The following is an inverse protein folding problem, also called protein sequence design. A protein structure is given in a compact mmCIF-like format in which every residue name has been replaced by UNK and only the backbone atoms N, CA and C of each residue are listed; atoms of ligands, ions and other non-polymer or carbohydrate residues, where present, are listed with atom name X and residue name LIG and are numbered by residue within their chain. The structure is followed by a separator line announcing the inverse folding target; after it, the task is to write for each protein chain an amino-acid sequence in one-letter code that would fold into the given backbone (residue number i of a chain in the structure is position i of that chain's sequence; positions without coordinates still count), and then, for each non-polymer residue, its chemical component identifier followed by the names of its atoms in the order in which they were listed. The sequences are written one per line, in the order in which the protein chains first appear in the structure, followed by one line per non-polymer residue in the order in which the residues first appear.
data_IF_931333627436
#
_entry.id   IF_931333627436
#
_cell.length_a   1.000
_cell.length_b   1.000
_cell.length_c   1.000
_cell.angle_alpha   90.00
_cell.angle_beta   90.00
_cell.angle_gamma   90.00
#
_symmetry.space_group_name_H-M   'P 1'
#
loop_
_entity.id
_entity.type
_entity.pdbx_description
1 polymer ?
#
# COMPACT_ATOMS: atom_id res chain seq x y z
N UNK A 1 -23.94 -46.51 -15.88
CA UNK A 1 -23.64 -47.10 -14.94
C UNK A 1 -22.96 -48.76 -15.00
N UNK A 2 -21.74 -49.03 -14.64
CA UNK A 2 -21.44 -49.93 -14.91
C UNK A 2 -21.43 -51.24 -13.15
N UNK A 3 -21.47 -52.36 -13.87
CA UNK A 3 -21.72 -53.85 -12.74
C UNK A 3 -20.35 -54.02 -12.42
N UNK A 4 -19.46 -54.27 -11.28
CA UNK A 4 -19.03 -55.21 -10.75
C UNK A 4 -18.17 -55.77 -11.62
N UNK A 5 -18.65 -56.69 -12.41
CA UNK A 5 -18.55 -57.50 -13.47
C UNK A 5 -17.73 -57.06 -15.03
N UNK A 6 -18.15 -55.60 -14.71
CA UNK A 6 -17.65 -54.71 -15.97
C UNK A 6 -16.38 -54.25 -15.72
N UNK A 7 -15.96 -54.02 -14.45
CA UNK A 7 -14.95 -53.72 -14.14
C UNK A 7 -13.45 -54.55 -13.90
N UNK A 8 -13.99 -56.12 -13.47
CA UNK A 8 -13.16 -57.08 -14.02
C UNK A 8 -12.48 -57.68 -15.53
N UNK A 9 -13.51 -56.96 -16.03
CA UNK A 9 -13.05 -56.93 -17.73
C UNK A 9 -11.73 -56.03 -18.16
N UNK A 10 -11.70 -55.23 -17.18
CA UNK A 10 -10.76 -54.37 -17.45
C UNK A 10 -8.99 -55.37 -17.34
N UNK A 11 -8.35 -55.50 -17.95
CA UNK A 11 -6.87 -56.61 -18.03
C UNK A 11 -5.92 -56.15 -17.09
N UNK A 12 -5.83 -54.32 -16.41
CA UNK A 12 -4.98 -53.96 -15.39
C UNK A 12 -5.23 -54.59 -13.70
N UNK A 13 -6.47 -54.96 -13.92
CA UNK A 13 -7.61 -54.58 -12.23
C UNK A 13 -7.54 -56.46 -12.06
N UNK A 14 -7.82 -57.39 -13.00
CA UNK A 14 -7.29 -58.57 -12.75
C UNK A 14 -6.46 -59.20 -11.82
N UNK A 15 -5.09 -58.15 -11.45
CA UNK A 15 -4.37 -58.46 -10.42
C UNK A 15 -4.04 -57.95 -9.07
N UNK A 16 -5.15 -56.99 -9.11
CA UNK A 16 -4.92 -55.93 -7.78
C UNK A 16 -5.93 -56.34 -7.17
N UNK A 17 -6.76 -56.67 -7.02
CA UNK A 17 -8.36 -56.62 -6.09
C UNK A 17 -8.49 -58.24 -6.26
N UNK A 18 -8.38 -58.67 -4.83
CA UNK A 18 -9.08 -60.01 -4.61
C UNK A 18 -10.52 -60.11 -4.04
N UNK A 19 -11.33 -60.55 -4.61
CA UNK A 19 -12.80 -60.46 -3.95
C UNK A 19 -13.16 -60.36 -2.54
N UNK A 20 -12.24 -60.44 -1.89
CA UNK A 20 -11.61 -60.38 -0.15
C UNK A 20 -11.62 -58.82 0.41
N UNK A 21 -11.16 -57.99 -0.70
CA UNK A 21 -10.77 -56.47 -0.49
C UNK A 21 -12.27 -55.89 -1.23
N UNK A 22 -13.05 -56.44 -1.77
CA UNK A 22 -14.29 -56.05 -2.27
C UNK A 22 -15.38 -55.88 -0.68
N UNK A 23 -15.22 -57.20 0.25
CA UNK A 23 -16.04 -57.20 1.35
C UNK A 23 -15.71 -56.28 2.81
N UNK A 24 -14.27 -55.23 2.63
CA UNK A 24 -13.91 -54.34 3.68
C UNK A 24 -14.19 -52.59 3.14
N UNK A 25 -15.06 -52.63 2.90
CA UNK A 25 -15.39 -51.19 2.05
C UNK A 25 -15.47 -49.69 3.11
N UNK A 26 -14.04 -50.06 4.23
CA UNK A 26 -14.24 -48.99 5.24
C UNK A 26 -12.95 -47.68 5.06
N UNK A 27 -12.14 -48.35 3.84
CA UNK A 27 -10.88 -47.79 3.71
C UNK A 27 -10.18 -47.92 2.66
N UNK A 28 -10.73 -48.02 1.61
CA UNK A 28 -10.19 -48.29 0.04
C UNK A 28 -10.48 -46.69 -0.89
N UNK A 29 -9.06 -46.83 -1.40
CA UNK A 29 -8.62 -45.40 -2.25
C UNK A 29 -9.87 -45.74 -2.97
N UNK A 30 -10.77 -44.37 -3.33
CA UNK A 30 -11.07 -44.14 -4.54
C UNK A 30 -10.60 -44.44 -5.86
N UNK A 31 -11.17 -45.39 -6.65
CA UNK A 31 -10.43 -45.65 -8.10
C UNK A 31 -11.65 -44.63 -8.57
N UNK A 32 -10.97 -43.62 -9.38
CA UNK A 32 -11.56 -42.73 -10.60
C UNK A 32 -11.11 -42.92 -11.29
N UNK A 33 -12.15 -43.54 -12.15
CA UNK A 33 -11.96 -44.25 -13.43
C UNK A 33 -12.46 -42.69 -14.50
N UNK A 34 -11.89 -42.05 -14.84
CA UNK A 34 -12.54 -41.09 -15.62
C UNK A 34 -12.43 -41.47 -17.06
N UNK A 35 -13.89 -41.00 -18.12
CA UNK A 35 -14.79 -41.62 -19.12
C UNK A 35 -14.81 -40.42 -19.64
N UNK A 36 -13.69 -39.69 -20.18
CA UNK A 36 -13.30 -38.84 -20.94
C UNK A 36 -14.34 -39.01 -22.43
N UNK A 37 -15.42 -37.96 -22.97
CA UNK A 37 -15.68 -37.93 -24.43
C UNK A 37 -15.36 -36.72 -24.77
N UNK A 38 -14.88 -35.71 -24.14
CA UNK A 38 -14.64 -34.99 -25.08
C UNK A 38 -13.41 -33.73 -24.61
N UNK A 39 -12.53 -33.38 -25.38
CA UNK A 39 -11.76 -32.18 -24.78
C UNK A 39 -11.84 -30.84 -25.28
N UNK A 40 -12.31 -29.86 -24.81
CA UNK A 40 -12.21 -28.63 -24.62
C UNK A 40 -11.02 -27.90 -25.12
N UNK A 41 -10.58 -27.54 -26.09
CA UNK A 41 -9.33 -26.16 -26.26
C UNK A 41 -9.75 -24.84 -26.47
N UNK A 42 -9.59 -24.05 -25.60
CA UNK A 42 -10.14 -22.70 -25.70
C UNK A 42 -8.37 -22.29 -26.58
N UNK A 43 -8.44 -22.11 -27.66
CA UNK A 43 -7.22 -21.59 -28.58
C UNK A 43 -7.27 -19.80 -28.66
N UNK A 44 -7.97 -18.88 -27.92
CA UNK A 44 -8.30 -17.38 -28.06
C UNK A 44 -9.62 -16.92 -27.50
N UNK A 45 -9.20 -16.80 -25.90
CA UNK A 45 -10.49 -15.95 -25.34
C UNK A 45 -10.13 -14.68 -25.32
N UNK A 46 -10.16 -13.83 -25.88
CA UNK A 46 -10.45 -12.19 -25.55
C UNK A 46 -11.31 -12.15 -24.75
N UNK A 47 -10.95 -11.86 -23.33
CA UNK A 47 -11.73 -11.17 -22.23
C UNK A 47 -12.48 -9.85 -22.85
N UNK A 48 -13.81 -10.22 -22.33
CA UNK A 48 -14.88 -8.90 -22.59
C UNK A 48 -14.00 -7.79 -21.82
N UNK A 49 -14.90 -6.86 -22.69
CA UNK A 49 -14.98 -5.64 -22.34
C UNK A 49 -15.02 -4.79 -21.12
N UNK A 50 -16.49 -5.41 -20.78
CA UNK A 50 -16.61 -5.18 -19.24
C UNK A 50 -15.75 -6.01 -18.12
N UNK A 51 -15.22 -6.94 -18.33
CA UNK A 51 -14.20 -7.52 -17.71
C UNK A 51 -12.93 -6.77 -17.12
N UNK A 52 -12.09 -6.09 -18.78
CA UNK A 52 -11.15 -5.08 -19.10
C UNK A 52 -11.51 -3.87 -18.49
N UNK A 53 -12.59 -3.37 -18.55
CA UNK A 53 -13.10 -2.13 -17.93
C UNK A 53 -13.07 -2.73 -16.10
N UNK A 54 -13.95 -3.23 -15.73
CA UNK A 54 -13.78 -3.58 -14.44
C UNK A 54 -12.28 -3.98 -14.04
N UNK A 55 -11.64 -4.57 -14.08
CA UNK A 55 -10.18 -4.44 -13.99
C UNK A 55 -9.51 -2.91 -13.58
N UNK A 56 -10.01 -2.33 -15.19
CA UNK A 56 -9.34 -1.11 -14.82
C UNK A 56 -9.61 -0.25 -13.78
N UNK A 57 -10.81 0.20 -13.30
CA UNK A 57 -11.31 1.05 -12.74
C UNK A 57 -11.53 0.24 -11.05
N UNK A 58 -10.22 -1.29 -10.89
CA UNK A 58 -9.88 -1.51 -9.27
C UNK A 58 -8.64 -1.56 -9.21
N UNK A 59 -8.10 -1.01 -10.60
CA UNK A 59 -6.46 -0.53 -10.49
C UNK A 59 -6.28 0.94 -10.38
N UNK A 60 -7.77 1.46 -10.58
CA UNK A 60 -7.39 3.20 -10.51
C UNK A 60 -8.41 3.47 -8.95
N UNK A 61 -8.76 2.71 -8.22
CA UNK A 61 -9.02 2.85 -7.46
C UNK A 61 -8.33 3.30 -5.86
N UNK A 62 -9.15 3.72 -5.23
CA UNK A 62 -8.26 4.52 -3.74
C UNK A 62 -8.25 3.02 -3.14
N UNK A 63 -8.21 1.81 -3.08
CA UNK A 63 -8.01 0.75 -2.30
C UNK A 63 -8.16 0.06 -2.98
N UNK A 64 -6.70 -0.11 -3.64
CA UNK A 64 -6.94 -1.54 -4.89
C UNK A 64 -6.83 -2.80 -4.62
N UNK A 65 -6.23 -3.03 -3.39
CA UNK A 65 -6.02 -4.48 -3.07
C UNK A 65 -7.57 -5.17 -2.72
N UNK A 66 -8.54 -4.16 -2.25
CA UNK A 66 -9.81 -4.75 -1.74
C UNK A 66 -10.57 -4.47 -3.18
N UNK A 67 -10.29 -3.65 -3.96
CA UNK A 67 -10.81 -3.94 -4.98
C UNK A 67 -10.57 -4.69 -6.25
N UNK A 68 -9.74 -5.29 -6.26
CA UNK A 68 -9.51 -6.37 -6.79
C UNK A 68 -9.35 -7.64 -6.18
N UNK A 69 -9.28 -7.87 -5.16
CA UNK A 69 -9.74 -9.07 -4.21
C UNK A 69 -10.85 -10.17 -5.24
N UNK A 70 -11.94 -9.50 -5.21
CA UNK A 70 -12.93 -10.20 -5.55
C UNK A 70 -12.81 -10.65 -6.99
N UNK A 71 -11.86 -10.21 -7.62
CA UNK A 71 -11.97 -10.27 -9.26
C UNK A 71 -10.64 -11.74 -9.21
N UNK A 72 -9.21 -11.56 -8.00
CA UNK A 72 -8.56 -12.20 -7.86
C UNK A 72 -9.07 -13.64 -7.45
N UNK A 73 -9.86 -13.38 -5.88
CA UNK A 73 -10.78 -14.70 -5.61
C UNK A 73 -11.57 -15.41 -6.63
N UNK A 74 -12.01 -14.98 -7.48
CA UNK A 74 -12.85 -15.50 -8.86
C UNK A 74 -11.78 -16.15 -9.30
N UNK A 75 -10.42 -15.94 -9.43
CA UNK A 75 -9.87 -16.37 -9.91
C UNK A 75 -8.50 -17.22 -9.29
N UNK A 76 -8.84 -17.45 -7.99
CA UNK A 76 -7.80 -18.11 -7.50
C UNK A 76 -8.70 -19.27 -6.86
N UNK A 77 -8.79 -20.29 -8.15
CA UNK A 77 -8.97 -21.55 -8.27
C UNK A 77 -8.17 -22.68 -7.47
N UNK A 78 -7.44 -22.21 -6.12
CA UNK A 78 -7.02 -22.81 -5.11
C UNK A 78 -7.77 -22.66 -3.43
N UNK A 79 -9.12 -23.41 -3.91
CA UNK A 79 -9.59 -24.11 -2.54
C UNK A 79 -10.46 -25.01 -2.82
N UNK A 80 -10.00 -26.03 -3.23
CA UNK A 80 -11.04 -27.43 -3.75
C UNK A 80 -10.78 -27.80 -2.02
N UNK A 81 -11.82 -26.95 -0.97
CA UNK A 81 -11.89 -27.65 0.50
C UNK A 81 -12.64 -28.98 0.54
N UNK A 82 -11.78 -29.55 1.19
CA UNK A 82 -12.99 -30.75 1.92
C UNK A 82 -13.84 -30.41 3.27
N UNK A 83 -14.88 -30.84 3.07
CA UNK A 83 -15.88 -30.38 4.28
C UNK A 83 -15.68 -31.09 5.64
N UNK A 84 -16.52 -31.65 6.58
CA UNK A 84 -16.16 -31.97 7.77
C UNK A 84 -16.03 -33.51 7.56
N UNK A 85 -15.89 -34.19 6.60
CA UNK A 85 -15.66 -35.44 5.92
C UNK A 85 -14.61 -35.58 5.56
N UNK A 86 -14.30 -34.94 5.26
CA UNK A 86 -12.46 -34.90 4.17
C UNK A 86 -13.06 -34.69 2.64
N UNK A 87 -14.20 -34.54 2.33
CA UNK A 87 -14.80 -34.15 0.69
C UNK A 87 -14.62 -32.97 0.25
N UNK A 88 -14.02 -32.98 -1.01
CA UNK A 88 -13.52 -31.62 -1.85
C UNK A 88 -14.97 -30.95 -2.31
N UNK A 89 -15.58 -29.70 -1.76
CA UNK A 89 -16.55 -28.96 -2.62
C UNK A 89 -15.91 -27.58 -2.13
N UNK A 90 -15.77 -27.14 -3.13
CA UNK A 90 -16.56 -25.72 -3.37
C UNK A 90 -16.72 -24.92 -4.54
N UNK A 91 -18.12 -24.27 -4.67
CA UNK A 91 -18.48 -23.03 -5.68
C UNK A 91 -19.24 -22.16 -5.02
N UNK A 92 -19.52 -21.47 -4.67
CA UNK A 92 -20.85 -20.06 -4.14
C UNK A 92 -21.22 -19.94 -5.93
N UNK A 93 -22.90 -19.66 -5.87
CA UNK A 93 -23.53 -19.80 -7.25
C UNK A 93 -23.23 -18.93 -8.03
N UNK A 94 -22.31 -17.61 -8.00
CA UNK A 94 -22.17 -16.35 -8.54
C UNK A 94 -21.66 -16.60 -9.67
N UNK A 95 -20.45 -17.07 -10.22
CA UNK A 95 -19.27 -16.92 -10.94
C UNK A 95 -19.95 -17.97 -12.19
N UNK A 96 -20.98 -19.05 -11.78
CA UNK A 96 -21.01 -20.57 -12.94
C UNK A 96 -22.60 -20.13 -13.54
N UNK A 97 -23.00 -19.37 -13.28
CA UNK A 97 -24.48 -19.60 -13.44
C UNK A 97 -24.93 -19.16 -14.71
N UNK A 98 -24.23 -19.45 -15.46
CA UNK A 98 -24.32 -20.08 -17.22
C UNK A 98 -23.74 -20.99 -18.06
N UNK A 99 -23.48 -22.05 -17.09
CA UNK A 99 -23.06 -23.38 -17.60
C UNK A 99 -23.95 -24.48 -17.71
N UNK A 100 -25.04 -24.55 -17.40
CA UNK A 100 -25.90 -25.71 -17.72
C UNK A 100 -27.15 -25.37 -16.76
N UNK A 101 -28.01 -24.99 -17.91
CA UNK A 101 -29.75 -25.38 -17.32
C UNK A 101 -29.95 -26.38 -18.30
N UNK A 102 -29.94 -27.65 -18.42
CA UNK A 102 -30.52 -28.83 -18.82
C UNK A 102 -30.76 -28.77 -20.41
N UNK A 103 -29.99 -29.28 -21.13
CA UNK A 103 -29.56 -30.23 -22.03
C UNK A 103 -29.46 -31.69 -21.90
N UNK A 104 -30.21 -32.33 -22.78
CA UNK A 104 -30.69 -33.69 -22.52
C UNK A 104 -29.18 -34.57 -22.70
N UNK A 105 -27.80 -34.19 -22.46
CA UNK A 105 -26.71 -34.83 -22.53
C UNK A 105 -26.27 -34.74 -21.20
N UNK A 106 -26.19 -35.67 -20.24
CA UNK A 106 -24.81 -35.69 -19.04
C UNK A 106 -23.78 -35.51 -19.36
N UNK A 107 -23.24 -34.18 -19.92
CA UNK A 107 -21.91 -34.08 -19.95
C UNK A 107 -21.56 -32.80 -18.48
N UNK A 108 -20.42 -33.48 -17.65
CA UNK A 108 -19.82 -32.54 -16.78
C UNK A 108 -18.05 -32.38 -16.83
N UNK A 109 -17.82 -31.43 -16.28
CA UNK A 109 -16.07 -31.22 -16.45
C UNK A 109 -15.79 -32.05 -15.25
N UNK A 110 -14.84 -33.06 -16.06
CA UNK A 110 -14.18 -34.05 -15.14
C UNK A 110 -12.77 -33.78 -14.64
N UNK A 111 -11.91 -32.88 -15.43
CA UNK A 111 -10.74 -32.23 -14.87
C UNK A 111 -10.42 -31.10 -15.68
N UNK A 112 -9.64 -30.01 -15.75
CA UNK A 112 -9.59 -28.84 -16.01
C UNK A 112 -7.77 -29.33 -16.16
N UNK A 113 -7.59 -29.08 -17.73
CA UNK A 113 -5.98 -29.04 -18.30
C UNK A 113 -5.60 -27.85 -18.61
N UNK A 114 -4.66 -27.39 -18.85
CA UNK A 114 -3.66 -25.98 -19.29
C UNK A 114 -4.53 -25.12 -19.01
N UNK A 115 -4.59 -24.04 -17.39
CA UNK A 115 -5.11 -23.44 -16.74
C UNK A 115 -3.87 -22.41 -16.84
N UNK A 116 -5.10 -21.49 -17.49
CA UNK A 116 -4.08 -19.92 -17.48
C UNK A 116 -4.80 -18.96 -16.62
N UNK A 117 -3.36 -18.17 -15.50
CA UNK A 117 -3.96 -17.41 -14.92
C UNK A 117 -4.79 -16.06 -15.59
N UNK A 118 -5.78 -15.63 -14.89
CA UNK A 118 -6.30 -14.52 -15.52
C UNK A 118 -5.41 -13.04 -15.99
N UNK A 119 -5.17 -12.58 -14.63
CA UNK A 119 -3.44 -11.83 -15.05
C UNK A 119 -2.78 -11.98 -16.45
N UNK A 120 -2.65 -13.07 -17.19
CA UNK A 120 -2.38 -13.53 -18.14
C UNK A 120 -3.13 -13.02 -19.35
N UNK A 121 -3.80 -12.83 -19.38
CA UNK A 121 -5.08 -12.22 -20.55
C UNK A 121 -5.53 -11.13 -20.30
N UNK A 122 -5.01 -10.36 -19.64
CA UNK A 122 -5.04 -8.53 -19.38
C UNK A 122 -4.43 -8.47 -20.36
N UNK A 123 -4.18 -7.04 -20.40
CA UNK A 123 -3.66 -6.62 -21.58
C UNK A 123 -1.90 -6.31 -20.74
N UNK A 124 -0.92 -6.03 -21.69
CA UNK A 124 0.37 -6.13 -21.03
C UNK A 124 0.46 -4.55 -19.77
N UNK A 125 -0.18 -3.69 -20.25
CA UNK A 125 -0.47 -2.07 -19.12
C UNK A 125 -1.11 -2.43 -18.10
N UNK A 126 -2.18 -3.16 -18.10
CA UNK A 126 -2.61 -3.92 -16.65
C UNK A 126 -2.22 -4.99 -15.99
N UNK A 127 -1.33 -5.63 -16.75
CA UNK A 127 -0.18 -6.67 -16.02
C UNK A 127 0.54 -5.97 -15.21
N UNK A 128 1.34 -5.10 -15.69
CA UNK A 128 2.23 -4.23 -14.90
C UNK A 128 1.68 -3.55 -13.93
N UNK A 129 0.41 -2.64 -14.15
CA UNK A 129 0.24 -2.19 -13.31
C UNK A 129 -0.53 -3.24 -12.03
N UNK A 130 -0.96 -4.10 -12.19
CA UNK A 130 -1.52 -5.30 -11.29
C UNK A 130 0.00 -5.69 -10.18
N UNK A 131 1.08 -5.76 -11.33
CA UNK A 131 2.53 -6.26 -10.68
C UNK A 131 2.87 -5.18 -9.51
N UNK A 132 2.63 -4.13 -9.92
CA UNK A 132 3.16 -2.97 -9.40
C UNK A 132 2.60 -2.64 -7.93
N UNK A 133 1.17 -3.18 -8.27
CA UNK A 133 0.25 -2.97 -6.31
C UNK A 133 0.88 -4.20 -6.20
N UNK A 134 0.60 -5.47 -6.41
CA UNK A 134 0.96 -6.46 -5.93
C UNK A 134 2.41 -7.16 -5.36
N UNK A 135 3.47 -6.76 -5.94
CA UNK A 135 4.66 -6.89 -6.22
C UNK A 135 5.15 -5.75 -4.26
N UNK A 136 4.63 -5.02 -4.41
CA UNK A 136 5.27 -3.78 -3.48
C UNK A 136 5.20 -4.62 -1.69
N UNK A 137 5.22 -5.86 -1.61
CA UNK A 137 5.68 -6.46 -0.65
C UNK A 137 6.59 -5.50 0.28
N UNK A 138 6.35 -4.78 1.60
CA UNK A 138 6.40 -4.76 2.16
C UNK A 138 7.77 -3.29 2.27
N UNK A 139 8.06 -2.63 1.48
CA UNK A 139 8.22 -1.63 0.86
C UNK A 139 7.66 0.00 1.13
N UNK A 140 7.69 1.16 1.75
CA UNK A 140 7.32 2.37 1.81
C UNK A 140 6.99 3.13 0.24
N UNK A 141 6.17 3.12 0.23
CA UNK A 141 5.07 3.94 -0.87
C UNK A 141 4.79 5.26 -0.70
N UNK A 142 4.55 6.43 -1.25
CA UNK A 142 3.63 7.32 -1.75
C UNK A 142 2.66 6.71 -1.25
N UNK A 143 1.53 7.12 -0.24
CA UNK A 143 0.18 6.48 -0.16
C UNK A 143 -0.86 7.48 -0.28
N UNK A 144 -0.60 8.93 -0.97
CA UNK A 144 -1.64 9.87 -0.75
C UNK A 144 -0.71 11.20 -0.46
N UNK A 145 -1.31 11.78 -1.39
CA UNK A 145 -0.16 13.53 -1.23
C UNK A 145 -1.78 14.48 -1.49
N UNK A 146 -1.76 15.65 -1.04
CA UNK A 146 -2.32 17.05 -0.99
C UNK A 146 -1.91 18.44 -0.66
N UNK A 147 -2.84 19.27 -1.11
CA UNK A 147 -2.43 20.40 -0.93
C UNK A 147 -3.56 21.31 -0.54
N UNK A 148 -3.02 21.89 0.74
CA UNK A 148 -3.72 22.90 1.39
C UNK A 148 -3.68 24.43 1.68
N UNK A 149 -4.44 25.26 1.27
CA UNK A 149 -4.22 26.57 1.45
C UNK A 149 -4.30 26.93 3.58
N UNK A 150 -3.01 28.27 3.59
CA UNK A 150 -3.08 28.50 5.11
C UNK A 150 -4.05 30.12 5.43
N UNK A 151 -4.82 30.18 4.86
CA UNK A 151 -5.90 31.10 5.14
C UNK A 151 -6.41 31.17 6.70
N UNK A 152 -7.03 29.98 7.39
CA UNK A 152 -7.50 29.60 7.90
C UNK A 152 -6.58 28.94 9.07
N UNK A 153 -5.39 29.81 9.28
CA UNK A 153 -4.76 29.60 10.25
C UNK A 153 -5.47 29.79 11.84
N UNK A 154 -5.48 28.76 12.79
CA UNK A 154 -5.71 28.33 14.03
C UNK A 154 -4.63 29.66 15.12
N UNK A 155 -4.21 30.48 15.71
CA UNK A 155 -2.85 30.54 16.60
C UNK A 155 -3.01 29.52 17.78
N UNK A 156 -2.06 29.06 17.93
CA UNK A 156 -2.00 28.03 19.45
C UNK A 156 -1.72 28.47 20.21
N UNK A 157 -1.30 28.24 21.41
CA UNK A 157 -0.12 28.80 22.47
C UNK A 157 1.02 28.99 21.66
N UNK A 158 1.89 29.81 22.28
CA UNK A 158 2.91 30.28 21.70
C UNK A 158 3.30 30.71 20.52
N UNK A 159 2.28 31.52 19.83
CA UNK A 159 2.67 31.73 18.69
C UNK A 159 2.87 30.99 17.35
N UNK A 160 2.37 30.04 17.49
CA UNK A 160 2.41 28.87 16.41
C UNK A 160 0.68 28.63 15.66
N UNK A 161 1.06 28.46 14.58
CA UNK A 161 0.13 28.34 13.80
C UNK A 161 -0.40 26.39 13.76
N UNK A 162 -1.36 26.17 13.78
CA UNK A 162 -2.27 25.09 13.68
C UNK A 162 -3.43 25.10 12.67
N UNK A 163 -3.30 23.76 11.39
CA UNK A 163 -4.32 23.50 10.85
C UNK A 163 -4.81 22.03 11.00
N UNK A 164 -6.20 21.66 10.98
CA UNK A 164 -6.32 20.43 10.63
C UNK A 164 -6.54 20.19 9.35
N UNK A 165 -6.21 19.50 8.72
CA UNK A 165 -6.48 18.78 7.71
C UNK A 165 -7.35 17.22 6.96
N UNK A 166 -8.24 17.42 6.67
CA UNK A 166 -8.88 16.07 6.52
C UNK A 166 -8.76 15.74 5.12
N UNK A 167 -8.43 14.52 4.93
CA UNK A 167 -8.45 13.83 3.53
C UNK A 167 -9.83 12.94 3.56
N UNK A 168 -10.37 12.54 2.56
CA UNK A 168 -11.41 11.78 1.91
C UNK A 168 -11.55 10.48 2.16
N UNK A 169 -10.51 9.84 3.17
CA UNK A 169 -10.40 8.50 3.33
C UNK A 169 -9.90 8.30 4.79
N UNK A 170 -10.73 6.76 5.56
CA UNK A 170 -10.31 7.02 6.77
C UNK A 170 -9.07 6.24 6.65
N UNK A 171 -8.17 6.54 7.75
CA UNK A 171 -6.60 5.64 8.23
C UNK A 171 -6.88 4.84 9.38
N UNK A 172 -7.44 3.83 9.28
CA UNK A 172 -7.87 2.79 10.27
C UNK A 172 -6.25 2.19 11.44
N UNK A 173 -5.01 2.02 10.73
CA UNK A 173 -4.14 1.54 11.14
C UNK A 173 -3.04 2.95 11.48
N UNK A 174 -1.98 2.92 12.19
CA UNK A 174 -0.67 3.71 12.52
C UNK A 174 0.41 3.70 11.55
N UNK A 175 0.50 2.86 10.58
CA UNK A 175 1.23 2.16 9.40
C UNK A 175 1.66 2.88 8.53
N UNK A 176 1.52 4.20 8.92
CA UNK A 176 2.43 5.02 7.75
C UNK A 176 2.51 6.68 8.76
N UNK A 177 3.33 7.72 7.80
CA UNK A 177 4.26 8.82 7.69
C UNK A 177 3.67 10.02 7.01
N UNK A 178 3.69 11.06 7.76
CA UNK A 178 3.44 12.53 7.23
C UNK A 178 4.50 12.76 6.96
N UNK A 179 4.76 13.64 5.66
CA UNK A 179 5.90 14.54 5.26
C UNK A 179 4.95 15.80 4.52
N UNK A 180 5.86 17.10 4.03
CA UNK A 180 5.19 17.64 3.64
C UNK A 180 6.56 19.34 3.78
N UNK A 181 6.15 20.54 3.37
CA UNK A 181 6.51 21.81 3.31
C UNK A 181 5.75 22.56 2.84
N UNK A 182 5.66 23.68 3.29
CA UNK A 182 5.51 24.87 3.26
C UNK A 182 5.92 25.62 1.94
N UNK A 183 5.00 26.03 1.13
CA UNK A 183 5.12 26.17 -0.53
C UNK A 183 4.46 27.57 -0.64
N UNK A 184 5.03 28.65 -1.08
CA UNK A 184 4.24 30.08 -1.69
C UNK A 184 3.35 29.99 -2.65
N UNK A 185 3.26 30.92 -3.18
CA UNK A 185 2.20 30.80 -3.97
C UNK A 185 2.68 30.49 -5.69
N UNK A 186 3.93 30.82 -5.59
CA UNK A 186 4.79 30.81 -6.81
C UNK A 186 5.28 29.08 -6.65
N UNK A 187 4.93 28.20 -6.03
CA UNK A 187 5.20 26.80 -5.77
C UNK A 187 6.97 26.85 -5.44
N UNK A 188 7.07 27.82 -4.95
CA UNK A 188 8.52 28.10 -4.61
C UNK A 188 8.25 27.53 -2.97
N UNK A 189 9.47 26.42 -2.34
CA UNK A 189 9.93 26.39 -0.64
C UNK A 189 9.87 27.63 0.17
N UNK A 190 9.27 26.96 0.98
CA UNK A 190 9.54 28.32 2.20
C UNK A 190 9.83 27.56 3.52
N UNK A 191 11.29 28.34 3.65
CA UNK A 191 12.13 27.75 4.57
C UNK A 191 12.39 28.30 5.95
N UNK A 192 11.59 29.49 5.79
CA UNK A 192 11.32 29.94 7.16
C UNK A 192 10.42 29.32 8.12
N UNK A 193 9.84 28.30 8.09
CA UNK A 193 8.80 27.80 8.65
C UNK A 193 9.03 26.37 9.06
N UNK A 194 9.55 26.14 10.41
CA UNK A 194 9.39 24.70 10.76
C UNK A 194 8.19 23.90 10.55
N UNK A 195 7.93 22.68 9.82
CA UNK A 195 6.65 22.53 9.64
C UNK A 195 6.70 20.57 10.35
N UNK A 196 5.67 20.69 11.13
CA UNK A 196 5.23 18.97 12.03
C UNK A 196 4.12 18.82 11.60
N UNK A 197 4.24 17.09 11.28
CA UNK A 197 2.47 16.77 11.21
C UNK A 197 2.75 15.91 12.08
N UNK A 198 1.30 15.26 12.42
CA UNK A 198 1.24 14.74 13.68
C UNK A 198 -0.76 13.74 13.36
N UNK A 199 -0.70 12.48 13.56
CA UNK A 199 -2.05 12.49 13.66
C UNK A 199 -3.31 12.94 14.63
N UNK A 200 -4.32 13.39 14.12
CA UNK A 200 -5.03 13.75 15.15
C UNK A 200 -6.46 13.26 14.95
N UNK A 201 -7.11 12.63 13.91
CA UNK A 201 -8.28 12.10 14.44
C UNK A 201 -8.19 11.06 12.90
N UNK A 202 -9.01 9.87 12.88
CA UNK A 202 -9.41 8.68 11.53
C UNK A 202 -9.17 9.09 10.63
N UNK A 203 -9.57 10.17 10.13
CA UNK A 203 -9.26 10.86 8.77
C UNK A 203 -8.81 12.09 8.48
N UNK A 204 -8.15 12.39 9.12
CA UNK A 204 -7.25 13.56 9.15
C UNK A 204 -6.25 13.82 10.50
N UNK A 205 -5.20 14.92 9.76
CA UNK A 205 -4.22 15.37 10.70
C UNK A 205 -3.76 16.76 11.03
N UNK A 206 -3.42 16.79 11.95
CA UNK A 206 -2.55 18.27 11.97
C UNK A 206 -1.55 18.53 11.82
N UNK A 207 -1.41 19.36 11.26
CA UNK A 207 0.09 20.61 10.82
C UNK A 207 0.27 21.63 11.73
N UNK A 208 1.21 21.33 12.48
CA UNK A 208 1.90 22.57 13.36
C UNK A 208 2.57 23.45 12.71
N UNK A 209 2.98 24.59 12.40
CA UNK A 209 4.10 25.51 12.41
C UNK A 209 4.40 26.37 12.95
N UNK A 210 5.75 26.27 12.58
CA UNK A 210 6.52 27.37 13.95
C UNK A 210 7.84 28.30 13.17
N UNK A 211 7.31 29.52 13.19
CA UNK A 211 8.59 30.43 12.99
C UNK A 211 9.66 30.40 13.45
N UNK A 212 10.80 29.97 12.17
CA UNK A 212 12.31 29.91 12.76
C UNK A 212 12.77 31.12 12.90
N UNK A 213 12.30 32.03 12.21
CA UNK A 213 12.89 33.67 12.33
C UNK A 213 11.57 34.60 12.15
N UNK A 214 11.90 36.11 12.53
CA UNK A 214 11.05 37.03 11.92
C UNK A 214 11.10 36.47 10.51
N UNK A 215 10.21 36.24 9.69
CA UNK A 215 9.61 35.89 8.73
C UNK A 215 8.46 37.27 8.08
N UNK A 216 9.83 37.88 6.91
CA UNK A 216 9.07 38.71 5.60
C UNK A 216 7.21 38.21 4.92
N UNK A 217 7.60 36.83 5.45
CA UNK A 217 6.53 35.92 4.42
C UNK A 217 5.18 36.06 5.02
N UNK A 218 4.07 36.40 4.63
CA UNK A 218 2.63 35.77 5.05
C UNK A 218 2.49 34.66 5.21
N UNK A 219 2.50 33.76 6.11
CA UNK A 219 2.10 32.71 5.76
C UNK A 219 0.54 32.42 5.29
N UNK A 220 -0.46 33.15 5.64
CA UNK A 220 -1.98 32.65 5.31
C UNK A 220 -1.78 33.17 3.85
N UNK A 221 -1.01 33.27 3.43
CA UNK A 221 -0.91 33.16 1.35
C UNK A 221 -0.41 32.25 0.84
N UNK A 222 0.00 31.20 2.16
CA UNK A 222 0.98 29.99 1.36
C UNK A 222 0.07 28.94 1.55
N UNK A 223 0.69 27.64 1.20
CA UNK A 223 0.09 26.52 1.13
C UNK A 223 1.20 25.55 1.90
N UNK A 224 0.04 24.59 2.60
CA UNK A 224 0.92 23.34 2.77
C UNK A 224 0.61 22.13 1.93
N UNK A 225 1.86 22.03 1.21
CA UNK A 225 2.02 20.30 0.58
C UNK A 225 2.11 19.34 1.38
N UNK A 226 1.90 18.03 1.43
CA UNK A 226 1.71 17.08 2.32
C UNK A 226 1.43 15.62 1.28
N UNK A 227 2.52 15.04 2.53
CA UNK A 227 2.51 13.18 1.45
C UNK A 227 2.32 12.27 2.31
N UNK A 228 1.59 11.02 2.70
CA UNK A 228 1.48 10.02 3.22
C UNK A 228 2.58 9.14 2.44
N UNK A 229 3.36 8.41 3.59
CA UNK A 229 3.98 7.35 3.21
C UNK A 229 4.07 6.23 3.96
N UNK A 230 3.46 5.31 3.50
CA UNK A 230 2.98 3.98 4.15
C UNK A 230 3.35 2.71 3.66
N UNK A 231 2.91 1.78 4.28
CA UNK A 231 3.31 0.34 3.45
C UNK A 231 2.08 0.11 2.70
N UNK A 232 1.49 0.15 1.80
CA UNK A 232 0.36 0.20 0.76
C UNK A 232 -0.72 -1.16 1.30
N UNK A 233 -0.07 -2.57 1.87
CA UNK A 233 -0.36 -3.45 1.97
C UNK A 233 -1.01 -3.51 3.96
N UNK A 234 -0.52 -2.60 4.58
CA UNK A 234 -1.11 -1.91 5.45
C UNK A 234 -2.05 -0.99 6.17
N UNK A 235 -1.76 -0.53 4.94
CA UNK A 235 -2.99 1.11 5.17
C UNK A 235 -4.42 1.14 4.19
N UNK A 236 -4.45 -0.18 3.44
CA UNK A 236 -5.92 -0.42 2.84
C UNK A 236 -6.04 0.84 1.57
N UNK A 237 -4.95 1.57 1.32
CA UNK A 237 -5.00 2.59 0.86
C UNK A 237 -3.93 2.74 0.14
N UNK A 238 -4.14 3.27 -1.44
CA UNK A 238 -2.74 3.05 -2.20
C UNK A 238 -3.45 4.14 -3.31
N UNK A 239 -2.83 5.70 -3.51
CA UNK A 239 -3.29 6.39 -4.73
C UNK A 239 -3.21 5.80 -5.75
N UNK A 240 -3.40 5.71 -7.31
CA UNK A 240 -2.61 5.43 -8.39
C UNK A 240 -1.99 6.58 -8.48
N UNK A 241 -1.92 8.13 -8.07
CA UNK A 241 -1.00 9.00 -9.06
C UNK A 241 0.30 8.86 -8.80
N UNK A 242 0.85 8.24 -7.54
CA UNK A 242 2.12 8.10 -7.45
C UNK A 242 2.89 6.62 -7.28
N UNK A 243 1.98 5.45 -7.38
CA UNK A 243 2.62 3.70 -7.04
C UNK A 243 3.85 3.91 -7.95
N UNK A 244 4.23 4.31 -8.77
CA UNK A 244 5.39 4.09 -9.73
C UNK A 244 6.67 4.55 -8.71
N UNK A 245 6.07 5.95 -8.31
CA UNK A 245 7.49 6.40 -7.46
C UNK A 245 8.14 5.94 -6.21
N UNK A 246 9.64 5.88 -6.43
CA UNK A 246 9.96 5.24 -5.64
C UNK A 246 10.45 6.25 -4.59
N UNK A 247 10.20 5.79 -3.17
CA UNK A 247 10.25 6.43 -2.01
C UNK A 247 11.54 5.79 -1.16
N UNK A 248 12.62 6.79 -1.37
CA UNK A 248 13.76 6.29 -0.49
C UNK A 248 13.32 6.85 0.92
N UNK A 249 12.91 5.99 1.99
CA UNK A 249 12.67 6.29 3.67
C UNK A 249 13.18 5.54 4.53
N UNK A 250 13.83 6.41 5.45
CA UNK A 250 14.65 5.99 6.48
C UNK A 250 13.41 6.53 7.84
N UNK A 251 13.91 5.30 8.46
CA UNK A 251 13.60 5.21 10.10
C UNK A 251 14.83 5.58 10.81
N UNK A 252 15.51 6.73 11.54
CA UNK A 252 16.48 6.65 13.27
C UNK A 252 15.47 6.82 13.69
N UNK A 253 15.62 5.70 14.85
CA UNK A 253 15.13 5.42 16.14
C UNK A 253 15.92 6.00 17.15
N UNK A 254 15.69 6.70 18.39
CA UNK A 254 16.37 7.13 19.70
C UNK A 254 17.31 7.92 19.29
N UNK A 255 17.86 8.91 18.55
CA UNK A 255 18.78 9.68 17.97
C UNK A 255 19.16 10.45 19.19
N UNK A 256 20.46 10.23 19.86
CA UNK A 256 20.53 11.43 20.90
C UNK A 256 21.64 12.99 20.39
N UNK A 257 20.89 14.22 20.41
CA UNK A 257 21.03 15.18 19.44
C UNK A 257 21.86 16.06 20.95
N UNK A 258 23.29 16.53 20.82
CA UNK A 258 23.77 17.06 21.67
C UNK A 258 23.62 18.60 21.26
N UNK A 259 22.57 19.14 22.94
CA UNK A 259 22.22 20.82 22.47
C UNK A 259 23.61 21.58 22.59
N UNK A 260 24.97 21.14 22.97
CA UNK A 260 25.63 21.89 23.07
C UNK A 260 26.55 23.07 21.85
N UNK A 261 26.31 23.07 20.73
CA UNK A 261 26.49 23.99 19.88
C UNK A 261 25.64 24.37 19.00
N UNK A 262 25.31 25.34 18.69
CA UNK A 262 24.46 26.00 18.37
C UNK A 262 24.47 26.03 16.72
N UNK A 263 25.87 25.40 16.27
CA UNK A 263 26.45 25.08 14.76
C UNK A 263 26.58 23.94 14.39
N UNK A 264 26.32 23.12 15.19
CA UNK A 264 26.72 21.35 15.32
C UNK A 264 25.20 20.97 14.02
N UNK A 265 25.87 20.04 12.98
CA UNK A 265 25.27 19.41 12.02
C UNK A 265 25.03 18.04 12.57
N UNK A 266 24.26 17.15 12.39
CA UNK A 266 23.93 16.00 12.66
C UNK A 266 24.23 14.92 11.04
N UNK A 267 24.78 14.35 10.86
CA UNK A 267 25.26 13.61 9.74
C UNK A 267 24.52 12.53 10.05
N UNK A 268 23.19 12.07 9.08
CA UNK A 268 22.11 10.82 9.16
C UNK A 268 22.98 10.27 7.78
N UNK A 269 24.04 9.13 7.96
CA UNK A 269 24.23 7.92 7.05
C UNK A 269 22.88 7.27 6.40
N UNK A 270 22.85 7.59 5.11
CA UNK A 270 22.45 6.30 3.83
C UNK A 270 22.41 5.30 3.38
N UNK A 271 21.28 4.38 3.45
CA UNK A 271 21.67 3.46 2.87
C UNK A 271 21.70 3.32 1.23
N UNK A 272 21.45 4.22 0.86
CA UNK A 272 21.63 4.95 -0.57
C UNK A 272 21.70 6.39 -0.96
N UNK A 273 22.17 6.44 -2.19
CA UNK A 273 22.99 7.78 -2.61
C UNK A 273 22.36 8.48 -3.54
N UNK A 274 22.28 9.91 -2.35
CA UNK A 274 21.31 10.64 -2.53
C UNK A 274 22.59 11.63 -4.00
N UNK A 275 20.99 12.26 -4.92
CA UNK A 275 21.82 12.46 -6.22
C UNK A 275 21.24 13.85 -6.51
N UNK A 276 21.41 14.54 -7.52
CA UNK A 276 21.35 16.50 -7.42
C UNK A 276 19.37 16.04 -8.09
N UNK A 277 19.02 17.06 -7.12
CA UNK A 277 17.48 17.17 -7.52
C UNK A 277 17.04 16.46 -6.31
N UNK A 278 17.30 15.48 -5.88
CA UNK A 278 16.53 14.87 -4.61
C UNK A 278 15.90 16.03 -3.83
N UNK A 279 14.69 16.19 -2.71
CA UNK A 279 13.95 16.22 -1.87
C UNK A 279 13.88 15.57 -0.98
N UNK A 280 14.45 16.43 0.09
CA UNK A 280 14.35 15.52 1.56
C UNK A 280 13.79 16.50 2.44
N UNK A 281 12.80 15.41 2.84
CA UNK A 281 11.66 15.52 3.91
C UNK A 281 11.97 14.96 5.36
N UNK A 282 11.26 15.46 6.32
CA UNK A 282 12.05 15.41 7.35
C UNK A 282 10.79 15.70 8.30
N UNK A 283 10.40 14.52 8.82
CA UNK A 283 9.43 14.75 10.61
C UNK A 283 9.71 14.22 11.88
N UNK A 284 9.26 14.68 12.78
CA UNK A 284 9.91 14.31 14.36
C UNK A 284 8.22 13.78 15.28
N UNK A 285 7.56 12.52 15.69
CA UNK A 285 6.55 12.33 15.30
C UNK A 285 6.21 13.05 16.90
N UNK A 286 7.06 13.09 18.09
CA UNK A 286 6.82 12.79 19.57
C UNK A 286 8.50 14.30 19.58
N UNK A 287 8.66 15.34 19.14
CA UNK A 287 9.87 16.65 19.55
C UNK A 287 9.81 16.62 20.90
N UNK A 288 11.13 16.26 21.49
CA UNK A 288 10.98 16.90 22.91
C UNK A 288 10.96 18.21 22.87
N UNK A 289 10.26 18.78 24.05
CA UNK A 289 9.42 20.00 24.48
C UNK A 289 10.27 20.95 23.97
N UNK A 290 10.19 21.98 23.48
CA UNK A 290 11.16 23.39 23.23
C UNK A 290 12.51 22.87 22.12
N UNK A 291 12.17 21.87 20.95
CA UNK A 291 13.42 21.80 20.31
C UNK A 291 12.72 20.96 18.98
N UNK A 292 13.17 21.55 17.52
CA UNK A 292 12.86 21.16 16.59
C UNK A 292 13.82 20.62 15.61
N UNK A 293 13.68 20.49 14.28
CA UNK A 293 15.07 19.23 13.72
C UNK A 293 14.79 19.56 12.14
N UNK A 294 15.64 20.48 11.93
CA UNK A 294 15.38 21.41 10.67
C UNK A 294 16.64 20.59 9.58
N UNK A 295 16.10 20.15 8.39
CA UNK A 295 17.03 19.78 7.31
C UNK A 295 17.95 21.27 6.97
N UNK A 296 18.85 20.75 6.67
CA UNK A 296 20.09 21.51 6.21
C UNK A 296 20.32 21.52 4.87
N UNK A 297 21.02 20.14 4.53
CA UNK A 297 21.75 19.73 3.46
C UNK A 297 22.24 18.80 3.04
N UNK A 298 22.35 18.05 2.38
CA UNK A 298 22.77 16.68 2.32
C UNK A 298 24.23 16.28 1.09
N UNK A 299 24.86 15.33 1.53
CA UNK A 299 26.09 14.49 0.39
C UNK A 299 25.72 13.89 0.13
N UNK A 300 26.60 13.02 -0.95
CA UNK A 300 26.61 11.96 -1.69
C UNK A 300 25.55 10.49 -0.85
N UNK A 301 26.01 10.23 0.70
CA UNK A 301 25.69 9.38 1.34
C UNK A 301 25.54 9.67 3.32
N UNK A 302 25.40 11.21 3.16
CA UNK A 302 24.66 11.84 4.30
C UNK A 302 23.84 13.05 4.35
N UNK A 303 22.83 13.08 5.28
CA UNK A 303 21.42 13.90 5.14
C UNK A 303 21.79 14.87 6.65
N UNK A 304 22.30 16.05 6.33
CA UNK A 304 22.66 16.88 7.44
C UNK A 304 21.65 17.75 8.47
N UNK A 305 20.81 17.57 9.93
CA UNK A 305 19.62 18.29 10.56
C UNK A 305 20.79 18.94 11.12
N UNK A 306 20.02 20.02 11.59
CA UNK A 306 20.12 20.95 12.74
C UNK A 306 19.39 20.63 13.89
N UNK A 307 19.23 20.57 14.97
CA UNK A 307 19.00 21.15 16.60
C UNK A 307 18.40 22.21 16.43
N UNK A 308 17.33 22.74 16.03
CA UNK A 308 17.43 24.41 17.03
C UNK A 308 16.11 24.68 17.60
N UNK A 309 16.91 25.26 18.66
CA UNK A 309 15.75 25.19 19.94
C UNK A 309 14.67 26.05 19.53
N UNK A 310 13.22 25.39 19.99
CA UNK A 310 12.37 26.53 19.82
C UNK A 310 12.03 27.42 20.97
N UNK A 311 12.16 28.73 20.56
CA UNK A 311 12.23 29.98 21.47
C UNK A 311 10.77 30.28 22.05
N UNK A 312 10.33 29.65 22.31
CA UNK A 312 9.01 29.79 23.20
C UNK A 312 8.65 28.65 23.91
N UNK A 313 9.58 27.48 24.63
CA UNK A 313 9.06 26.59 25.00
C UNK A 313 10.00 27.38 26.31
N UNK A 314 9.23 27.06 27.83
CA UNK A 314 9.19 27.95 29.29
C UNK A 314 10.44 27.58 28.74
N UNK A 315 10.84 28.89 30.02
CA UNK A 315 12.52 28.20 30.45
C UNK A 315 12.47 27.53 31.73
N UNK A 316 11.64 27.07 32.12
CA UNK A 316 11.09 26.18 33.09
C UNK A 316 11.10 24.58 32.88
N UNK A 317 11.01 24.33 31.78
CA UNK A 317 11.33 22.54 31.44
C UNK A 317 12.69 22.39 30.84
N UNK A 318 13.45 22.77 31.22
CA UNK A 318 14.84 22.20 30.82
C UNK A 318 15.28 21.03 31.82
N UNK A 319 14.70 19.92 30.79
CA UNK A 319 15.51 18.55 30.75
C UNK A 319 17.05 19.06 30.58
N UNK A 320 17.98 19.17 31.51
CA UNK A 320 19.56 18.88 31.13
C UNK A 320 19.99 17.53 30.52
N UNK A 321 18.70 16.78 30.02
CA UNK A 321 19.10 15.52 29.25
C UNK A 321 19.12 15.91 27.75
N UNK A 322 19.82 15.10 27.19
CA UNK A 322 20.54 15.29 26.01
C UNK A 322 18.72 14.35 25.09
N UNK A 323 18.32 15.63 24.66
CA UNK A 323 16.91 15.25 23.85
C UNK A 323 16.83 13.62 22.76
N UNK A 324 16.13 12.78 23.40
CA UNK A 324 16.50 11.50 22.67
C UNK A 324 14.89 11.43 21.42
N UNK A 325 14.91 11.95 19.96
CA UNK A 325 14.35 12.22 18.85
C UNK A 325 14.33 11.14 17.93
N UNK A 326 13.10 10.00 17.59
CA UNK A 326 12.55 9.58 16.58
C UNK A 326 13.03 10.83 15.28
N UNK A 327 14.14 10.39 14.33
CA UNK A 327 13.63 11.08 13.20
C UNK A 327 13.12 9.90 12.21
N UNK A 328 12.11 10.59 11.23
CA UNK A 328 11.47 10.09 9.86
C UNK A 328 12.19 10.92 9.05
N UNK A 329 12.68 9.88 7.96
CA UNK A 329 13.09 11.01 6.44
C UNK A 329 12.39 10.23 5.30
N UNK A 330 12.16 10.80 4.11
CA UNK A 330 11.92 10.82 3.12
C UNK A 330 12.76 11.42 1.91
N UNK A 331 12.87 10.74 0.88
CA UNK A 331 13.57 11.43 0.02
C UNK A 331 13.03 10.67 -1.28
N UNK A 332 12.88 11.46 -2.19
CA UNK A 332 12.00 12.07 -3.36
C UNK A 332 12.99 12.05 -4.20
N UNK A 333 13.47 11.71 -5.59
CA UNK A 333 13.82 11.46 -6.83
C UNK A 333 13.04 12.84 -7.49
N UNK A 334 13.84 13.85 -8.25
CA UNK A 334 13.19 15.21 -8.53
C UNK A 334 12.00 14.69 -9.91
N UNK A 335 10.94 14.53 -9.47
CA UNK A 335 9.71 14.04 -9.84
C UNK A 335 8.69 14.97 -9.41
N UNK A 336 7.53 15.54 -10.17
CA UNK A 336 6.61 16.08 -9.90
C UNK A 336 5.35 15.11 -9.33
N UNK A 337 5.22 15.63 -7.71
CA UNK A 337 4.17 14.49 -7.06
C UNK A 337 2.78 15.45 -8.01
N UNK A 338 2.35 14.53 -8.30
CA UNK A 338 0.64 14.52 -8.62
C UNK A 338 -0.14 14.34 -7.61
N UNK A 339 -0.60 15.15 -7.17
CA UNK A 339 -1.83 15.57 -6.31
C UNK A 339 -3.04 14.72 -6.21
N UNK A 340 -3.75 14.37 -5.03
CA UNK A 340 -4.62 13.56 -4.58
C UNK A 340 -5.72 14.49 -3.46
N UNK A 341 -5.42 15.27 -3.30
CA UNK A 341 -6.39 16.03 -2.23
C UNK A 341 -6.29 17.21 -3.08
N UNK A 342 -6.58 18.31 -3.78
CA UNK A 342 -6.21 19.54 -4.43
C UNK A 342 -7.44 20.21 -3.83
N UNK A 343 -8.02 21.22 -3.87
CA UNK A 343 -9.06 21.90 -3.53
C UNK A 343 -9.28 22.96 -4.63
N UNK A 344 -8.43 22.85 -5.63
CA UNK A 344 -8.43 23.44 -7.13
C UNK A 344 -7.23 22.59 -8.38
N UNK A 345 -7.42 22.55 -8.89
CA UNK A 345 -6.56 22.08 -10.08
C UNK A 345 -5.80 23.05 -10.36
N UNK A 346 -4.55 22.92 -10.35
CA UNK A 346 -2.87 23.18 -10.04
C UNK A 346 -2.26 22.99 -11.73
#
# INVERSE_FOLDING_TARGET
MYSVKDVQSFQFAKDIIALEDVFNVSYLGYLMVKCEQYVITLNSTKLSKEFKQAAENAIESMNPFESLKPYLDCFDVTHFFKDDDGKVTTIEAECLQNLSNYTDDNLGIVEFDNVISTHNLLDMEQQNKIDTILNVKDNYKIIMTGIDDLKELEITKNNRYGKEIYTKVVFEETNFKFFGSIISKDNSKVEDYFVMFFMNSHNGFFVSITPLSESSIDIRKCYVLWMIVGIPSKVNVFSPRNRELHVNYIIKEQNEFRLNDDDSYYPIKTSFQLTKGDTVFVNTYFPVIGYGLKFVNWSKDFIYLRLFKDHIASKDNYYTRTPIIDVHICVLPYKVLKLDNSNEEY
#
